data_IF_267144280136
#
_entry.id   IF_267144280136
#
_cell.length_a   1.000
_cell.length_b   1.000
_cell.length_c   1.000
_cell.angle_alpha   90.00
_cell.angle_beta   90.00
_cell.angle_gamma   90.00
#
_symmetry.space_group_name_H-M   'P 1'
#
loop_
_entity.id
_entity.type
_entity.pdbx_description
1 polymer ?
#
# COMPACT_ATOMS: atom_id res chain seq x y z
N UNK A 1 -34.11 53.76 1.06
CA UNK A 1 -32.83 52.92 1.82
C UNK A 1 -32.80 51.72 1.08
N UNK A 2 -32.07 50.86 0.47
CA UNK A 2 -32.25 50.02 0.01
C UNK A 2 -31.72 49.06 0.62
N UNK A 3 -31.89 48.21 1.22
CA UNK A 3 -31.58 46.55 2.07
C UNK A 3 -31.99 45.51 1.11
N UNK A 4 -31.51 45.28 0.16
CA UNK A 4 -31.91 44.06 -0.57
C UNK A 4 -30.82 43.34 -1.48
N UNK A 5 -29.81 42.66 -0.94
CA UNK A 5 -28.74 42.22 -1.78
C UNK A 5 -27.46 41.55 -1.09
N UNK A 6 -27.56 40.58 0.48
CA UNK A 6 -26.82 40.04 1.16
C UNK A 6 -27.42 38.31 1.17
N UNK A 7 -28.40 38.06 1.09
CA UNK A 7 -29.04 36.80 0.73
C UNK A 7 -28.91 36.06 0.16
N UNK A 8 -28.98 36.68 -1.89
CA UNK A 8 -28.30 35.89 -2.96
C UNK A 8 -26.97 35.57 -2.70
N UNK A 9 -25.96 35.61 -2.24
CA UNK A 9 -24.54 35.72 -2.69
C UNK A 9 -23.80 34.48 -1.68
N UNK A 10 -24.74 33.94 -0.17
CA UNK A 10 -24.85 33.41 0.23
C UNK A 10 -25.41 31.77 0.24
N UNK A 11 -26.43 31.72 -0.74
CA UNK A 11 -26.76 30.56 -1.66
C UNK A 11 -26.08 30.18 -2.07
N UNK A 12 -25.41 31.47 -3.42
CA UNK A 12 -24.18 31.06 -4.15
C UNK A 12 -23.26 30.53 -4.02
N UNK A 13 -22.62 31.06 -2.86
CA UNK A 13 -21.24 30.48 -2.23
C UNK A 13 -21.48 29.20 -1.41
N UNK A 14 -22.39 29.11 -1.24
CA UNK A 14 -23.14 27.44 -0.16
C UNK A 14 -22.98 26.54 -1.54
N UNK A 15 -24.15 26.56 -2.67
CA UNK A 15 -23.95 25.86 -3.98
C UNK A 15 -22.58 25.30 -4.87
N UNK A 16 -21.75 26.55 -5.01
CA UNK A 16 -20.24 26.58 -5.16
C UNK A 16 -20.02 25.57 -4.80
N UNK A 17 -19.86 25.61 -3.09
CA UNK A 17 -18.58 24.80 -2.65
C UNK A 17 -19.27 23.65 -2.42
N UNK A 18 -20.51 23.24 -2.12
CA UNK A 18 -21.72 21.88 -2.61
C UNK A 18 -21.15 21.16 -3.80
N UNK A 19 -21.10 22.34 -4.98
CA UNK A 19 -20.48 21.03 -6.28
C UNK A 19 -19.20 20.75 -6.41
N UNK A 20 -18.45 21.32 -5.86
CA UNK A 20 -16.46 21.84 -5.60
C UNK A 20 -16.29 20.57 -4.90
N UNK A 21 -17.26 20.33 -3.77
CA UNK A 21 -16.86 19.10 -2.72
C UNK A 21 -17.63 17.74 -3.60
N UNK A 22 -18.55 17.76 -4.42
CA UNK A 22 -19.08 16.80 -5.16
C UNK A 22 -17.70 16.01 -6.24
N UNK A 23 -17.18 17.09 -6.80
CA UNK A 23 -16.57 17.07 -7.92
C UNK A 23 -15.42 15.77 -7.45
N UNK A 24 -14.45 16.05 -6.21
CA UNK A 24 -13.33 15.67 -5.21
C UNK A 24 -13.73 14.60 -5.26
N UNK A 25 -14.87 14.02 -3.92
CA UNK A 25 -15.07 12.22 -3.91
C UNK A 25 -15.81 11.53 -5.68
N UNK A 26 -16.24 12.20 -6.11
CA UNK A 26 -16.69 11.74 -7.42
C UNK A 26 -15.52 11.29 -7.73
N UNK A 27 -14.55 12.08 -8.04
CA UNK A 27 -12.92 11.55 -8.51
C UNK A 27 -12.55 10.66 -8.12
N UNK A 28 -12.24 10.49 -6.72
CA UNK A 28 -11.93 9.74 -5.95
C UNK A 28 -12.56 8.78 -5.96
N UNK A 29 -14.24 8.16 -6.19
CA UNK A 29 -14.59 7.08 -6.04
C UNK A 29 -14.30 6.51 -7.44
N UNK A 30 -14.08 7.02 -8.59
CA UNK A 30 -13.89 6.38 -9.50
C UNK A 30 -12.26 6.30 -9.52
N UNK A 31 -11.29 6.61 -8.83
CA UNK A 31 -10.14 6.07 -8.53
C UNK A 31 -10.37 4.86 -8.07
N UNK A 32 -11.23 4.79 -7.19
CA UNK A 32 -10.97 3.44 -6.26
C UNK A 32 -11.29 2.57 -7.43
N UNK A 33 -12.65 2.24 -7.94
CA UNK A 33 -13.40 1.39 -8.80
C UNK A 33 -11.85 1.24 -10.14
N UNK A 34 -11.20 2.26 -10.63
CA UNK A 34 -10.21 1.83 -11.63
C UNK A 34 -9.07 0.87 -11.14
N UNK A 35 -8.65 1.59 -10.00
CA UNK A 35 -7.43 0.44 -8.80
C UNK A 35 -8.22 -0.80 -8.53
N UNK A 36 -9.07 -0.93 -8.17
CA UNK A 36 -10.30 -2.60 -8.21
C UNK A 36 -10.38 -3.39 -9.59
N UNK A 37 -9.95 -2.23 -11.24
CA UNK A 37 -10.28 -3.00 -12.49
C UNK A 37 -8.68 -3.42 -13.21
N UNK A 38 -7.82 -2.76 -12.21
CA UNK A 38 -6.06 -2.52 -12.59
C UNK A 38 -5.97 -1.87 -14.02
N UNK A 39 -6.92 -0.51 -13.66
CA UNK A 39 -7.11 0.29 -14.88
C UNK A 39 -6.05 1.67 -14.16
N UNK A 40 -5.10 1.44 -14.53
CA UNK A 40 -3.51 2.13 -13.77
C UNK A 40 -4.13 3.82 -14.48
N UNK A 41 -4.16 3.77 -15.79
CA UNK A 41 -4.30 4.76 -16.51
C UNK A 41 -5.41 5.60 -16.04
N UNK A 42 -5.97 5.19 -15.45
CA UNK A 42 -7.62 5.88 -15.02
C UNK A 42 -7.63 6.15 -13.46
N UNK A 43 -7.27 5.23 -12.83
CA UNK A 43 -6.63 5.31 -11.45
C UNK A 43 -5.85 6.66 -11.12
N UNK A 44 -4.88 6.74 -11.53
CA UNK A 44 -3.85 7.83 -11.93
C UNK A 44 -4.41 9.34 -11.93
N UNK A 45 -5.38 9.05 -13.05
CA UNK A 45 -5.97 10.44 -13.72
C UNK A 45 -7.17 10.98 -12.46
N UNK A 46 -7.99 10.27 -12.17
CA UNK A 46 -8.84 10.56 -11.27
C UNK A 46 -8.63 10.96 -10.01
N UNK A 47 -6.96 9.69 -9.29
CA UNK A 47 -6.94 10.20 -7.99
C UNK A 47 -5.91 11.46 -7.63
N UNK A 48 -5.64 11.94 -8.90
CA UNK A 48 -4.49 13.33 -9.49
C UNK A 48 -6.00 14.07 -9.49
N UNK A 49 -7.11 14.11 -10.06
CA UNK A 49 -8.29 14.95 -9.98
C UNK A 49 -8.82 15.54 -8.94
N UNK A 50 -9.08 14.32 -7.76
CA UNK A 50 -9.42 14.57 -6.36
C UNK A 50 -8.60 15.09 -5.60
N UNK A 51 -7.35 14.99 -5.50
CA UNK A 51 -6.11 15.66 -4.98
C UNK A 51 -6.50 17.05 -5.15
N UNK A 52 -6.24 17.42 -6.27
CA UNK A 52 -6.43 18.71 -6.97
C UNK A 52 -7.55 19.45 -6.67
N UNK A 53 -8.60 18.80 -6.72
CA UNK A 53 -10.28 19.30 -5.60
C UNK A 53 -9.89 20.00 -4.67
N UNK A 54 -9.13 19.77 -3.85
CA UNK A 54 -9.00 20.30 -2.08
C UNK A 54 -10.03 20.57 -1.50
N UNK A 55 -11.04 19.80 -2.05
CA UNK A 55 -12.27 19.52 -1.70
C UNK A 55 -12.39 18.41 -0.81
N UNK A 56 -11.52 17.35 -0.09
CA UNK A 56 -11.60 16.16 -0.03
C UNK A 56 -11.17 16.28 1.58
N UNK A 57 -11.89 15.43 2.43
CA UNK A 57 -11.71 15.73 4.24
C UNK A 57 -10.39 14.75 4.22
N UNK A 58 -9.50 15.17 5.08
CA UNK A 58 -7.92 14.35 5.41
C UNK A 58 -8.06 13.05 5.29
N UNK A 59 -8.91 12.29 5.69
CA UNK A 59 -9.10 10.60 5.73
C UNK A 59 -9.02 10.64 3.86
N UNK A 60 -10.27 11.60 3.00
CA UNK A 60 -10.72 11.21 1.96
C UNK A 60 -9.02 11.78 0.93
N UNK A 61 -8.64 12.21 1.44
CA UNK A 61 -7.19 12.88 1.12
C UNK A 61 -6.13 11.97 1.34
N UNK A 62 -5.98 11.44 2.49
CA UNK A 62 -4.72 10.23 2.80
C UNK A 62 -4.91 8.98 1.66
N UNK A 63 -6.41 8.31 1.31
CA UNK A 63 -6.75 7.51 0.33
C UNK A 63 -6.39 7.64 -1.06
N UNK A 64 -7.01 9.14 -1.54
CA UNK A 64 -6.42 9.64 -2.94
C UNK A 64 -5.35 9.05 -3.06
N UNK A 65 -4.27 9.91 -2.06
CA UNK A 65 -2.49 9.45 -2.37
C UNK A 65 -2.33 8.38 -2.11
N UNK A 66 -2.98 7.55 -1.95
CA UNK A 66 -2.68 6.24 -1.36
C UNK A 66 -3.14 5.18 -2.51
N UNK A 67 -4.17 5.53 -3.27
CA UNK A 67 -4.09 4.82 -4.80
C UNK A 67 -3.71 5.53 -5.74
N UNK A 68 -3.13 6.54 -5.78
CA UNK A 68 -2.54 7.20 -6.57
C UNK A 68 -0.82 6.39 -6.48
N UNK A 69 -0.50 6.61 -5.42
CA UNK A 69 0.82 6.12 -4.89
C UNK A 69 0.92 4.54 -5.22
N UNK A 70 -0.43 3.65 -5.18
CA UNK A 70 -0.29 1.70 -5.13
C UNK A 70 -0.61 2.09 -7.20
N UNK A 71 -1.06 3.32 -7.89
CA UNK A 71 -1.15 3.13 -9.45
C UNK A 71 0.64 3.45 -9.93
N UNK A 72 1.28 4.09 -9.41
CA UNK A 72 2.55 4.53 -9.74
C UNK A 72 3.35 3.42 -9.11
N UNK A 73 3.23 2.96 -8.15
CA UNK A 73 3.99 1.30 -8.37
C UNK A 73 4.04 0.43 -8.87
N UNK A 74 2.62 -0.17 -9.01
CA UNK A 74 2.39 -0.63 -10.28
C UNK A 74 2.94 -0.40 -11.80
N UNK A 75 2.91 0.73 -11.97
CA UNK A 75 3.46 1.48 -13.14
C UNK A 75 4.75 1.23 -13.32
N UNK A 76 5.82 0.99 -12.57
CA UNK A 76 7.09 0.76 -12.23
C UNK A 76 7.59 2.46 -11.36
N UNK A 77 6.97 3.60 -11.25
CA UNK A 77 7.58 4.37 -11.03
C UNK A 77 7.47 4.63 -9.32
N UNK A 78 8.17 4.15 -9.00
CA UNK A 78 8.15 3.88 -7.51
C UNK A 78 8.66 5.15 -6.71
N UNK A 79 9.67 6.01 -7.04
CA UNK A 79 10.23 7.43 -6.74
C UNK A 79 8.78 8.18 -6.00
N UNK A 80 7.67 7.92 -7.57
CA UNK A 80 6.44 8.86 -7.04
C UNK A 80 5.40 8.21 -5.73
N UNK A 81 5.38 7.05 -6.23
CA UNK A 81 4.67 6.10 -5.41
C UNK A 81 5.48 6.24 -3.66
N UNK A 82 6.59 6.41 -3.06
CA UNK A 82 6.96 6.47 -1.96
C UNK A 82 6.62 7.99 -2.03
N UNK A 83 6.72 9.19 -2.40
CA UNK A 83 6.09 10.51 -2.06
C UNK A 83 4.31 10.51 -1.97
N UNK A 84 3.54 9.83 -2.74
CA UNK A 84 2.66 9.25 -2.66
C UNK A 84 1.93 8.64 -1.00
N UNK A 85 2.29 7.90 -0.76
CA UNK A 85 2.57 7.13 0.12
C UNK A 85 2.88 7.99 1.70
N UNK A 86 4.02 8.52 1.15
CA UNK A 86 4.77 9.40 2.50
C UNK A 86 3.75 10.08 2.92
N UNK A 87 2.68 10.71 1.63
CA UNK A 87 1.29 12.21 2.32
C UNK A 87 0.18 11.34 2.91
N UNK A 88 0.21 9.96 2.06
CA UNK A 88 -0.95 9.34 3.04
C UNK A 88 -0.49 8.78 4.75
N UNK A 89 0.35 8.28 4.64
CA UNK A 89 1.40 8.08 6.28
C UNK A 89 1.08 9.63 7.12
N UNK A 90 0.88 10.34 6.15
CA UNK A 90 1.32 12.06 7.41
C UNK A 90 -0.53 12.47 7.68
N UNK A 91 -1.28 11.95 6.79
CA UNK A 91 -2.43 12.23 6.61
C UNK A 91 -3.49 10.91 7.44
N UNK A 92 -3.50 9.97 7.85
CA UNK A 92 -4.18 8.83 8.12
C UNK A 92 -3.85 8.67 9.98
N UNK A 93 -4.38 8.52 10.60
CA UNK A 93 -4.49 8.07 11.56
C UNK A 93 -4.29 6.38 11.56
N UNK A 94 -4.32 6.07 10.61
CA UNK A 94 -3.76 4.17 10.88
C UNK A 94 -3.15 4.17 9.37
N UNK A 95 -1.70 4.30 9.63
CA UNK A 95 -0.76 4.28 8.22
C UNK A 95 -0.03 2.85 8.28
N UNK A 96 -0.97 1.70 8.80
CA UNK A 96 -0.02 0.43 8.70
C UNK A 96 0.28 0.15 7.60
N UNK A 97 -1.25 -0.10 6.31
CA UNK A 97 -1.04 -0.12 5.18
C UNK A 97 0.04 0.94 4.00
N UNK A 98 0.24 1.92 4.17
CA UNK A 98 0.73 2.76 3.83
C UNK A 98 1.76 2.85 4.16
N UNK A 99 2.73 2.57 5.21
CA UNK A 99 3.54 1.65 5.41
C UNK A 99 4.00 0.72 4.62
N UNK A 100 3.35 -0.21 4.56
CA UNK A 100 3.26 -1.82 3.88
C UNK A 100 3.80 -1.39 2.44
N UNK A 101 2.80 -0.26 1.88
CA UNK A 101 2.43 -0.20 0.30
C UNK A 101 4.13 1.05 0.23
N UNK A 102 4.50 1.35 0.61
CA UNK A 102 5.83 2.27 0.57
C UNK A 102 6.89 1.21 0.86
N UNK A 103 6.81 0.26 1.71
CA UNK A 103 8.51 -0.46 1.94
C UNK A 103 8.31 -1.33 0.55
N UNK A 104 7.30 -1.82 -0.05
CA UNK A 104 7.01 -2.64 -1.24
C UNK A 104 7.85 -1.70 -2.69
N UNK A 105 7.36 -0.40 -2.46
CA UNK A 105 7.67 0.69 -3.51
C UNK A 105 9.75 0.99 -3.01
N UNK A 106 10.02 0.67 -1.85
CA UNK A 106 11.73 0.79 -1.30
C UNK A 106 12.22 -0.50 -1.81
N UNK A 107 11.58 -1.35 -1.78
CA UNK A 107 12.15 -2.88 -2.08
C UNK A 107 12.53 -2.76 -3.63
N UNK A 108 11.44 -2.46 -4.45
CA UNK A 108 11.29 -2.28 -5.82
C UNK A 108 12.52 -1.10 -6.85
N UNK A 109 12.45 -0.77 -5.46
CA UNK A 109 14.27 0.26 -5.59
C UNK A 109 15.45 -0.17 -5.23
N UNK A 110 15.37 -1.69 -4.54
CA UNK A 110 16.73 -2.15 -3.79
C UNK A 110 17.13 -1.62 -2.44
N UNK A 111 16.13 -0.66 -2.10
CA UNK A 111 16.00 -0.10 -1.04
C UNK A 111 15.93 -0.65 0.39
N UNK A 112 16.53 -1.98 0.42
CA UNK A 112 15.89 -3.41 1.48
C UNK A 112 16.05 -2.61 2.44
N UNK A 113 17.10 -2.12 3.51
CA UNK A 113 16.82 -1.03 4.61
C UNK A 113 15.84 -0.14 4.91
N UNK A 114 15.59 0.17 4.24
CA UNK A 114 14.02 1.36 4.06
C UNK A 114 12.73 0.16 4.48
N UNK A 115 12.75 -0.38 3.30
CA UNK A 115 11.85 -1.41 2.94
C UNK A 115 11.57 -2.11 4.49
N UNK A 116 12.57 -2.75 5.14
CA UNK A 116 12.41 -3.34 6.31
C UNK A 116 11.99 -2.97 7.74
N UNK A 117 12.43 -1.21 7.55
CA UNK A 117 11.85 -0.36 8.65
C UNK A 117 10.49 -0.17 8.36
N UNK A 118 10.37 0.18 7.28
CA UNK A 118 8.33 0.88 6.96
C UNK A 118 7.06 -0.76 7.23
N UNK A 119 8.14 -2.10 7.07
CA UNK A 119 7.46 -3.37 7.17
C UNK A 119 7.09 -3.51 8.68
N UNK A 120 8.01 -3.02 9.68
CA UNK A 120 8.57 -3.29 11.18
C UNK A 120 7.33 -2.36 11.77
N UNK A 121 7.22 -0.97 11.32
CA UNK A 121 5.95 0.16 11.61
C UNK A 121 5.09 -0.87 11.19
N UNK A 122 4.98 -1.38 9.95
CA UNK A 122 3.56 -1.78 9.60
C UNK A 122 2.99 -3.12 10.86
N UNK A 123 3.73 -4.07 10.85
CA UNK A 123 3.55 -5.03 11.42
C UNK A 123 3.30 -4.66 13.08
N UNK A 124 4.02 -3.53 13.68
CA UNK A 124 3.94 -3.06 14.91
C UNK A 124 2.09 -2.22 15.50
N UNK A 125 1.91 -1.27 14.55
CA UNK A 125 0.27 -0.62 13.86
C UNK A 125 -0.51 -2.40 13.79
N UNK A 126 -0.26 -3.30 13.13
CA UNK A 126 -1.23 -4.50 12.85
C UNK A 126 -0.24 -5.65 12.22
N UNK A 127 -0.74 -6.25 14.09
CA UNK A 127 0.17 -7.40 13.89
C UNK A 127 -0.23 -8.82 13.52
N UNK A 128 -1.78 -8.87 13.38
CA UNK A 128 -2.14 -9.62 12.36
C UNK A 128 -2.30 -9.68 11.25
N UNK A 129 -1.59 -8.87 10.87
CA UNK A 129 -1.72 -8.36 9.06
C UNK A 129 -0.56 -9.86 8.17
N UNK A 130 -1.07 -11.04 7.87
CA UNK A 130 0.02 -11.92 7.37
C UNK A 130 0.81 -11.65 6.19
N UNK A 131 0.15 -10.57 5.50
CA UNK A 131 0.91 -9.97 4.17
C UNK A 131 2.12 -9.11 4.80
N UNK A 132 2.23 -8.80 6.04
CA UNK A 132 3.23 -7.96 5.98
C UNK A 132 4.45 -8.47 6.38
N UNK A 133 4.43 -9.70 7.22
CA UNK A 133 5.32 -10.91 7.65
C UNK A 133 5.78 -11.51 6.48
N UNK A 134 4.97 -11.87 5.50
CA UNK A 134 5.45 -12.36 4.11
C UNK A 134 6.60 -11.06 3.40
N UNK A 135 6.07 -10.36 3.33
CA UNK A 135 6.66 -9.15 2.32
C UNK A 135 7.94 -8.85 2.98
N UNK A 136 8.00 -8.81 4.33
CA UNK A 136 9.83 -8.48 5.16
C UNK A 136 10.64 -9.83 4.92
N UNK A 137 9.38 -11.11 5.10
CA UNK A 137 10.29 -12.36 4.93
C UNK A 137 11.06 -12.46 3.45
N UNK A 138 10.77 -12.18 2.68
CA UNK A 138 11.26 -12.21 1.20
C UNK A 138 12.40 -11.17 1.05
N UNK A 139 12.66 -9.70 2.00
CA UNK A 139 13.10 -8.80 1.99
C UNK A 139 14.29 -9.50 2.57
N UNK A 140 14.02 -10.23 3.78
CA UNK A 140 15.21 -11.11 4.59
C UNK A 140 15.90 -12.03 3.91
N UNK A 141 14.87 -12.43 3.08
CA UNK A 141 16.13 -13.52 2.27
C UNK A 141 16.69 -13.45 1.42
N UNK A 142 16.02 -12.13 0.36
CA UNK A 142 17.15 -11.42 0.06
C UNK A 142 18.66 -10.93 0.16
N UNK A 143 18.54 -10.65 1.42
CA UNK A 143 19.52 -10.40 2.46
C UNK A 143 20.51 -11.37 2.86
N UNK A 144 19.79 -12.94 2.41
CA UNK A 144 20.89 -13.72 2.80
C UNK A 144 20.54 -14.18 4.35
N UNK A 145 19.39 -13.24 5.49
CA UNK A 145 18.85 -13.63 6.65
C UNK A 145 17.93 -14.37 6.44
N UNK A 146 18.49 -15.98 6.32
CA UNK A 146 17.45 -17.01 6.23
C UNK A 146 16.43 -16.90 7.78
N UNK A 147 17.44 -16.60 8.47
CA UNK A 147 16.82 -16.95 10.29
C UNK A 147 15.32 -15.93 10.04
N UNK A 148 15.78 -14.52 9.88
CA UNK A 148 14.33 -13.40 10.02
C UNK A 148 13.37 -14.02 9.06
N UNK A 149 13.91 -14.93 7.91
CA UNK A 149 12.72 -15.38 6.55
C UNK A 149 11.93 -16.17 7.54
N UNK A 150 12.23 -16.96 7.63
CA UNK A 150 11.79 -18.37 8.36
C UNK A 150 10.42 -17.98 9.92
N UNK A 151 11.15 -17.07 10.15
CA UNK A 151 10.69 -16.54 11.38
C UNK A 151 9.15 -15.62 11.09
N UNK A 152 9.53 -14.73 10.28
CA UNK A 152 8.48 -14.06 9.48
C UNK A 152 7.34 -15.15 8.90
N UNK A 153 7.99 -16.09 8.45
CA UNK A 153 6.80 -17.13 7.07
C UNK A 153 6.39 -17.69 8.63
N UNK A 154 6.92 -18.60 9.48
CA UNK A 154 6.14 -18.73 10.79
C UNK A 154 5.10 -17.97 11.39
N UNK A 155 5.60 -16.76 11.67
CA UNK A 155 4.30 -15.55 11.72
C UNK A 155 3.17 -15.45 10.99
N UNK A 156 3.63 -15.26 9.36
CA UNK A 156 2.61 -15.84 8.38
C UNK A 156 1.78 -16.80 9.14
N UNK A 157 1.97 -18.05 8.91
CA UNK A 157 1.22 -18.80 8.99
C UNK A 157 0.50 -18.87 10.26
N UNK A 158 1.15 -17.90 11.10
CA UNK A 158 -0.03 -17.96 12.45
C UNK A 158 -0.84 -16.35 12.56
N UNK A 159 -0.76 -16.04 11.73
CA UNK A 159 -1.93 -14.72 11.68
C UNK A 159 -3.08 -15.18 10.77
N UNK A 160 -4.07 -14.15 10.74
CA UNK A 160 -5.49 -14.71 10.54
C UNK A 160 -5.44 -15.29 9.07
N UNK A 161 -5.06 -15.78 8.00
CA UNK A 161 -5.01 -15.77 6.81
C UNK A 161 -5.87 -16.72 6.03
N UNK A 162 -6.53 -16.78 4.85
CA UNK A 162 -7.33 -17.93 3.85
C UNK A 162 -6.82 -19.09 4.16
N UNK A 163 -7.51 -20.43 4.07
CA UNK A 163 -7.03 -21.82 3.15
C UNK A 163 -6.19 -21.89 2.29
N UNK A 164 -6.29 -20.93 0.99
CA UNK A 164 -5.72 -20.82 0.11
C UNK A 164 -4.10 -20.63 0.13
N UNK A 165 -4.05 -19.30 0.99
CA UNK A 165 -2.88 -19.09 1.43
C UNK A 165 -2.08 -19.76 2.71
N UNK A 166 -1.97 -20.93 2.96
CA UNK A 166 -1.40 -21.62 3.79
C UNK A 166 -0.80 -22.50 3.46
N UNK A 167 -0.90 -23.69 1.77
CA UNK A 167 -0.70 -24.48 1.35
C UNK A 167 1.14 -23.51 0.24
N UNK A 168 1.01 -22.30 0.12
CA UNK A 168 2.00 -21.51 -0.39
C UNK A 168 2.78 -20.84 0.65
N UNK A 169 2.14 -20.74 1.83
CA UNK A 169 2.80 -20.29 2.71
C UNK A 169 3.84 -21.60 3.74
N UNK A 170 3.36 -22.55 3.92
CA UNK A 170 4.09 -24.15 3.90
C UNK A 170 5.14 -24.25 3.08
N UNK A 171 4.79 -24.43 1.51
CA UNK A 171 5.83 -24.50 0.78
C UNK A 171 6.98 -23.85 0.96
N UNK A 172 6.62 -22.48 1.00
CA UNK A 172 7.59 -21.19 0.92
C UNK A 172 8.80 -21.58 2.60
N UNK A 173 7.98 -21.82 3.88
CA UNK A 173 8.55 -22.04 4.89
C UNK A 173 9.41 -23.52 4.85
N UNK A 174 9.13 -24.37 4.37
CA UNK A 174 10.06 -25.70 4.23
C UNK A 174 11.41 -25.64 3.41
N UNK A 175 11.07 -24.49 2.35
CA UNK A 175 12.00 -24.03 1.38
C UNK A 175 13.32 -22.95 2.05
N UNK A 176 12.77 -22.55 2.94
CA UNK A 176 13.49 -21.27 3.30
C UNK A 176 14.25 -22.40 4.85
N UNK A 177 13.76 -23.24 5.34
CA UNK A 177 13.98 -24.07 6.60
C UNK A 177 15.36 -24.86 6.27
N UNK A 178 14.94 -25.50 4.56
CA UNK A 178 15.85 -26.36 4.10
C UNK A 178 17.25 -25.68 3.40
N UNK A 179 17.22 -24.54 3.30
CA UNK A 179 18.07 -23.47 2.85
C UNK A 179 18.88 -23.28 4.10
N UNK A 180 18.09 -23.26 5.58
CA UNK A 180 18.84 -22.85 6.60
C UNK A 180 19.72 -23.77 6.93
N UNK A 181 19.38 -25.08 6.92
CA UNK A 181 19.75 -25.83 7.50
C UNK A 181 20.88 -26.31 6.24
N UNK A 182 21.21 -26.33 5.01
CA UNK A 182 22.32 -26.77 4.18
C UNK A 182 22.34 -25.05 3.09
N UNK A 183 23.21 -24.38 3.37
CA UNK A 183 24.21 -23.52 3.22
C UNK A 183 24.90 -23.19 1.91
N UNK A 184 25.36 -24.50 1.85
CA UNK A 184 25.54 -24.46 0.21
C UNK A 184 24.74 -24.64 -0.75
N UNK A 185 23.58 -24.78 -0.64
CA UNK A 185 22.33 -24.65 -1.90
C UNK A 185 21.94 -23.15 -1.90
N UNK A 186 22.29 -22.19 -0.85
CA UNK A 186 21.91 -20.78 -0.39
C UNK A 186 22.85 -20.00 -1.72
N UNK A 187 24.16 -20.39 -2.19
CA UNK A 187 25.02 -19.37 -2.81
C UNK A 187 24.70 -19.69 -4.21
N UNK A 188 23.72 -20.58 -4.74
CA UNK A 188 23.28 -20.57 -5.86
C UNK A 188 22.13 -20.01 -6.86
N UNK A 189 21.31 -19.44 -5.59
CA UNK A 189 20.39 -18.70 -5.70
C UNK A 189 19.80 -17.68 -6.02
N UNK A 190 20.65 -16.81 -5.24
CA UNK A 190 21.00 -15.51 -5.08
C UNK A 190 21.44 -14.46 -5.99
N UNK A 191 21.48 -14.68 -7.28
CA UNK A 191 21.75 -14.10 -8.21
C UNK A 191 20.56 -14.13 -9.41
N UNK A 192 19.20 -14.93 -8.75
CA UNK A 192 18.25 -15.13 -9.77
C UNK A 192 16.90 -14.63 -9.38
N UNK A 193 17.00 -13.87 -8.03
CA UNK A 193 15.93 -13.09 -7.20
C UNK A 193 15.14 -11.80 -8.68
N UNK A 194 13.65 -12.09 -8.93
CA UNK A 194 13.25 -11.00 -9.52
C UNK A 194 12.65 -10.22 -8.35
N UNK A 195 11.27 -9.53 -8.94
CA UNK A 195 10.25 -8.58 -8.25
C UNK A 195 9.69 -9.66 -7.09
N UNK A 196 9.40 -8.97 -5.64
CA UNK A 196 8.52 -9.84 -4.65
C UNK A 196 7.71 -10.42 -5.26
N UNK A 197 7.20 -11.72 -5.19
CA UNK A 197 6.14 -12.21 -5.68
C UNK A 197 4.81 -11.36 -4.93
N UNK A 198 3.64 -11.13 -5.23
CA UNK A 198 2.88 -10.70 -4.98
C UNK A 198 2.22 -11.56 -3.68
N UNK A 199 2.10 -10.93 -2.66
CA UNK A 199 1.53 -11.65 -1.32
C UNK A 199 -0.54 -11.80 -1.86
N UNK A 200 -0.58 -13.14 -1.35
CA UNK A 200 -2.44 -12.99 -2.17
C UNK A 200 -2.94 -11.96 -1.88
N UNK A 201 -4.26 -11.99 -2.87
CA UNK A 201 -5.00 -10.92 -2.72
C UNK A 201 -5.34 -10.18 -1.59
N UNK A 202 -5.92 -8.61 -1.26
CA UNK A 202 -6.51 -8.70 0.33
C UNK A 202 -7.29 -9.31 0.30
N UNK A 203 -8.39 -9.91 1.31
CA UNK A 203 -9.35 -9.68 1.97
C UNK A 203 -10.05 -8.94 1.47
N UNK A 204 -11.30 -9.20 1.37
CA UNK A 204 -12.07 -7.81 1.57
C UNK A 204 -12.67 -7.04 2.44
N UNK A 205 -12.54 -7.55 3.52
CA UNK A 205 -12.24 -6.66 4.94
C UNK A 205 -11.61 -5.34 5.20
N UNK A 206 -10.46 -5.31 4.30
CA UNK A 206 -9.18 -4.49 4.46
C UNK A 206 -9.69 -3.37 3.73
N UNK A 207 -10.52 -2.88 2.83
CA UNK A 207 -11.10 -2.11 2.18
C UNK A 207 -12.37 -1.20 2.77
#
# INVERSE_FOLDING_TARGET
MKFFGLFASFTILIAIANFAHADGKKNLDAALLADSEGNLHLALEQADKAIKSQTLSVQNLSLAYYIRGAAYRDSGRYSLAVKDFSKAIELTPEPAFAYHARGRAWHAQGKLKLALLDFEKAIKLRPNAYMFFWSRSVVFEEQGDLKHAVKDMQNYLRADLASEDEDRGWKRLTELEARLANPARQRKRHSAMGPLPDPPPYPSSYH
#
